data_IF_987181242925
#
_entry.id   IF_987181242925
#
_cell.length_a   1.000
_cell.length_b   1.000
_cell.length_c   1.000
_cell.angle_alpha   90.00
_cell.angle_beta   90.00
_cell.angle_gamma   90.00
#
_symmetry.space_group_name_H-M   'P 1'
#
loop_
_entity.id
_entity.type
_entity.pdbx_description
1 polymer ?
#
# COMPACT_ATOMS: atom_id res chain seq x y z
N UNK A 1 28.81 -8.02 5.13
CA UNK A 1 27.43 -8.56 5.72
C UNK A 1 26.83 -7.76 6.19
N UNK A 2 25.91 -6.81 5.68
CA UNK A 2 24.94 -6.14 7.11
C UNK A 2 24.17 -7.01 7.27
N UNK A 3 24.55 -8.08 8.49
CA UNK A 3 23.73 -8.44 8.98
C UNK A 3 22.86 -7.71 10.18
N UNK A 4 22.00 -6.94 9.57
CA UNK A 4 21.06 -5.86 10.28
C UNK A 4 19.82 -6.85 10.63
N UNK A 5 19.56 -7.41 11.30
CA UNK A 5 18.90 -8.33 11.84
C UNK A 5 17.53 -7.41 12.38
N UNK A 6 18.13 -6.38 13.25
CA UNK A 6 17.15 -5.41 13.53
C UNK A 6 16.37 -4.28 12.64
N UNK A 7 17.00 -3.83 11.51
CA UNK A 7 16.56 -2.70 10.93
C UNK A 7 15.91 -3.25 9.78
N UNK A 8 15.87 -4.77 9.31
CA UNK A 8 15.08 -5.78 8.29
C UNK A 8 13.58 -5.69 9.05
N UNK A 9 13.35 -5.83 10.38
CA UNK A 9 11.74 -5.48 10.34
C UNK A 9 11.75 -3.78 11.03
N UNK A 10 12.58 -2.66 10.70
CA UNK A 10 12.38 -1.20 10.96
C UNK A 10 11.98 -0.93 9.10
N UNK A 11 12.19 -1.75 8.61
CA UNK A 11 12.38 -1.29 6.89
C UNK A 11 10.56 -1.59 6.24
N UNK A 12 9.77 -0.88 7.23
CA UNK A 12 8.05 -0.82 6.67
C UNK A 12 8.23 -0.17 5.81
N UNK A 13 7.34 -0.39 4.41
CA UNK A 13 7.44 0.25 3.33
C UNK A 13 6.70 1.68 3.68
N UNK A 14 7.19 2.37 3.58
CA UNK A 14 6.38 4.13 4.35
C UNK A 14 6.17 4.78 2.81
N UNK A 15 4.86 5.68 2.64
CA UNK A 15 5.22 6.93 2.10
C UNK A 15 5.55 7.97 2.24
N UNK A 16 5.90 8.42 1.84
CA UNK A 16 5.69 10.14 1.95
C UNK A 16 5.58 10.57 0.93
N UNK A 17 4.04 10.50 0.37
CA UNK A 17 3.26 11.13 -0.70
C UNK A 17 2.45 12.30 -0.01
N UNK A 18 2.71 13.11 -1.38
CA UNK A 18 1.83 14.17 -0.88
C UNK A 18 0.45 14.37 -2.31
N UNK A 19 -0.28 14.71 -1.93
CA UNK A 19 -1.31 15.11 -2.91
C UNK A 19 -1.26 16.16 -3.96
N UNK A 20 -0.79 16.88 -3.90
CA UNK A 20 -0.24 17.89 -4.52
C UNK A 20 0.77 17.05 -5.57
N UNK A 21 1.37 16.32 -5.72
CA UNK A 21 2.06 15.69 -7.21
C UNK A 21 3.62 16.11 -6.93
N UNK A 22 4.19 16.29 -6.03
CA UNK A 22 5.38 17.49 -5.90
C UNK A 22 6.50 15.96 -6.64
N UNK A 23 6.68 14.57 -6.65
CA UNK A 23 7.22 13.72 -6.27
C UNK A 23 6.73 12.56 -6.74
N UNK A 24 6.73 11.89 -7.81
CA UNK A 24 6.58 10.50 -7.81
C UNK A 24 6.42 9.43 -7.07
N UNK A 25 7.19 9.59 -6.13
CA UNK A 25 6.56 8.64 -5.01
C UNK A 25 5.16 8.58 -4.01
N UNK A 26 4.53 10.03 -4.42
CA UNK A 26 3.59 9.82 -3.88
C UNK A 26 2.08 8.77 -4.91
N UNK A 27 2.45 8.96 -5.85
CA UNK A 27 1.42 7.96 -6.79
C UNK A 27 2.05 6.56 -6.43
N UNK A 28 3.22 6.15 -6.83
CA UNK A 28 4.04 4.86 -7.26
C UNK A 28 4.82 4.37 -6.54
N UNK A 29 5.35 5.06 -4.70
CA UNK A 29 5.90 3.98 -4.17
C UNK A 29 6.04 2.71 -3.59
N UNK A 30 3.90 2.23 -3.20
CA UNK A 30 4.12 0.41 -3.10
C UNK A 30 3.57 0.09 -4.69
N UNK A 31 3.15 0.65 -5.78
CA UNK A 31 2.78 -0.50 -6.88
C UNK A 31 4.86 -0.21 -7.49
N UNK A 32 5.43 0.52 -7.23
CA UNK A 32 6.91 0.25 -7.56
C UNK A 32 7.58 -0.65 -6.64
N UNK A 33 7.29 -0.90 -5.33
CA UNK A 33 7.59 -1.70 -4.36
C UNK A 33 7.33 -3.39 -4.49
N UNK A 34 5.96 -3.19 -4.78
CA UNK A 34 5.37 -4.59 -5.39
C UNK A 34 6.05 -5.42 -6.64
N UNK A 35 6.38 -4.01 -7.92
CA UNK A 35 7.03 -4.55 -9.14
C UNK A 35 8.21 -4.82 -8.89
N UNK A 36 9.01 -4.05 -8.72
CA UNK A 36 10.68 -3.82 -8.68
C UNK A 36 11.20 -4.78 -7.73
N UNK A 37 10.66 -4.91 -5.94
CA UNK A 37 11.68 -5.45 -5.30
C UNK A 37 10.85 -6.56 -5.00
N UNK A 38 9.81 -7.02 -5.48
CA UNK A 38 9.35 -8.46 -4.81
C UNK A 38 8.94 -9.37 -6.09
N UNK A 39 8.06 -9.32 -7.22
CA UNK A 39 7.41 -9.36 -8.04
C UNK A 39 8.45 -10.46 -9.25
N UNK A 40 9.48 -9.00 -9.64
CA UNK A 40 10.51 -8.81 -10.15
C UNK A 40 11.81 -9.72 -9.76
N UNK A 41 12.00 -10.02 -8.89
CA UNK A 41 13.24 -10.47 -8.15
C UNK A 41 12.64 -12.12 -7.35
N UNK A 42 11.54 -12.27 -6.55
CA UNK A 42 11.60 -13.29 -5.95
C UNK A 42 9.59 -12.82 -5.80
N UNK A 43 9.10 -13.47 -6.77
CA UNK A 43 7.72 -13.62 -6.00
C UNK A 43 6.84 -14.09 -4.94
N UNK A 44 7.70 -15.63 -4.50
CA UNK A 44 7.90 -16.26 -3.24
C UNK A 44 7.26 -15.45 -2.02
N UNK A 45 8.11 -13.96 -1.95
CA UNK A 45 8.02 -13.26 -1.02
C UNK A 45 7.26 -12.38 -1.13
N UNK A 46 5.89 -12.59 -2.16
CA UNK A 46 4.79 -11.11 -1.78
C UNK A 46 4.30 -11.37 -0.77
N UNK A 47 3.76 -12.44 0.03
CA UNK A 47 3.14 -12.47 1.02
C UNK A 47 3.45 -12.18 2.50
N UNK A 48 5.02 -11.93 2.75
CA UNK A 48 5.77 -11.14 3.36
C UNK A 48 6.03 -9.90 3.46
N UNK A 49 6.06 -9.05 2.04
CA UNK A 49 5.73 -7.69 1.24
C UNK A 49 4.63 -7.62 1.62
N UNK A 50 3.11 -7.96 1.79
CA UNK A 50 1.79 -7.34 1.91
C UNK A 50 1.54 -7.57 3.66
N UNK A 51 2.40 -8.49 4.20
CA UNK A 51 2.98 -8.08 5.65
C UNK A 51 3.75 -7.10 5.68
N UNK A 52 4.68 -6.86 5.69
CA UNK A 52 5.30 -5.49 6.48
C UNK A 52 4.84 -4.54 5.78
N UNK A 53 4.16 -4.46 4.59
CA UNK A 53 3.19 -2.70 4.13
C UNK A 53 1.81 -2.66 4.91
N UNK A 54 1.40 -3.48 5.34
CA UNK A 54 -0.04 -3.37 5.90
C UNK A 54 0.18 -4.14 7.87
N UNK A 55 -0.31 -5.39 7.80
CA UNK A 55 -0.20 -5.76 9.16
C UNK A 55 0.65 -5.35 10.17
N UNK A 56 2.01 -5.29 9.93
CA UNK A 56 3.34 -5.49 11.01
C UNK A 56 3.58 -3.40 10.97
N UNK A 57 2.94 -3.00 9.88
CA UNK A 57 3.08 -1.56 9.66
C UNK A 57 1.79 -1.01 11.34
N UNK A 58 0.65 -1.97 11.37
CA UNK A 58 -0.33 -1.50 11.79
C UNK A 58 -0.08 -1.76 13.20
N UNK A 59 0.83 -3.00 13.18
CA UNK A 59 0.91 -3.14 14.84
C UNK A 59 2.06 -1.86 15.58
N UNK A 60 2.93 -2.21 14.49
CA UNK A 60 4.23 -0.90 14.91
C UNK A 60 3.83 0.18 15.37
N UNK A 61 2.71 1.05 14.20
CA UNK A 61 2.13 1.96 14.93
C UNK A 61 0.99 1.96 16.06
N UNK A 62 1.16 0.86 16.00
CA UNK A 62 0.12 0.69 17.33
C UNK A 62 -1.90 1.30 16.92
N UNK A 63 -2.36 0.87 15.74
CA UNK A 63 -3.27 0.76 14.73
C UNK A 63 -3.94 -0.56 15.29
N UNK A 64 -4.82 -0.81 15.95
CA UNK A 64 -5.30 -2.14 16.29
C UNK A 64 -5.96 -3.12 16.07
N UNK A 65 -7.33 -2.40 14.74
CA UNK A 65 -8.14 -2.93 13.87
C UNK A 65 -8.02 -3.05 12.23
N UNK A 66 -6.93 -2.60 12.14
CA UNK A 66 -5.89 -2.18 10.73
C UNK A 66 -5.48 -3.74 10.37
N UNK A 67 -5.09 -3.44 9.04
CA UNK A 67 -3.70 -4.53 8.26
C UNK A 67 -3.95 -5.60 8.04
N UNK A 68 -5.62 -6.32 8.60
CA UNK A 68 -5.47 -7.84 8.62
C UNK A 68 -7.06 -7.77 8.17
N UNK A 69 -6.91 -8.52 6.96
CA UNK A 69 -8.72 -9.28 6.45
C UNK A 69 -9.24 -10.32 7.34
N UNK A 70 -9.59 -9.92 8.40
CA UNK A 70 -10.60 -10.35 9.58
C UNK A 70 -11.94 -10.11 9.83
N UNK A 71 -12.54 -11.23 10.19
CA UNK A 71 -14.52 -11.13 10.46
C UNK A 71 -13.99 -9.99 11.72
N UNK A 72 -14.97 -9.10 11.51
CA UNK A 72 -15.20 -8.06 12.54
C UNK A 72 -14.25 -6.92 12.24
N UNK A 73 -13.62 -6.62 11.46
CA UNK A 73 -12.18 -5.50 11.36
C UNK A 73 -13.33 -4.98 10.53
N UNK A 74 -12.59 -3.56 9.92
CA UNK A 74 -12.68 -2.73 9.22
C UNK A 74 -12.28 -3.02 7.94
N UNK A 75 -13.07 -3.29 6.54
CA UNK A 75 -12.60 -3.44 5.11
C UNK A 75 -11.82 -2.45 4.66
N UNK A 76 -10.94 -2.52 4.57
CA UNK A 76 -9.51 -1.78 4.07
C UNK A 76 -9.05 -2.99 2.95
N UNK A 77 -9.25 -2.72 1.85
CA UNK A 77 -8.80 -3.59 1.00
C UNK A 77 -8.27 -3.32 -0.08
N UNK A 78 -7.38 -3.86 -0.96
CA UNK A 78 -7.03 -3.56 -2.18
C UNK A 78 -6.74 -5.07 -3.03
N UNK A 79 -7.33 -4.91 -4.05
CA UNK A 79 -7.77 -5.94 -5.09
C UNK A 79 -6.19 -5.66 -6.08
N UNK A 80 -5.59 -6.46 -6.35
CA UNK A 80 -4.14 -6.05 -6.69
C UNK A 80 -4.36 -7.35 -7.72
N UNK A 81 -3.73 -6.73 -9.48
CA UNK A 81 -3.42 -7.90 -10.48
C UNK A 81 -1.53 -7.95 -10.16
N UNK A 82 -1.12 -9.34 -10.15
CA UNK A 82 -0.29 -9.20 -9.91
C UNK A 82 0.74 -9.04 -11.10
N UNK A 83 0.16 -9.55 -12.32
CA UNK A 83 0.55 -9.63 -13.43
C UNK A 83 1.26 -8.29 -13.66
N UNK A 84 0.09 -7.44 -13.93
CA UNK A 84 0.01 -5.59 -14.78
C UNK A 84 0.62 -4.38 -13.46
N UNK A 85 0.44 -4.95 -12.00
CA UNK A 85 0.78 -3.79 -11.22
C UNK A 85 2.34 -3.50 -11.51
N UNK A 86 1.61 -1.73 -11.45
CA UNK A 86 3.08 -0.77 -12.01
C UNK A 86 2.93 0.72 -11.66
N UNK A 87 3.81 1.01 -11.47
CA UNK A 87 3.97 2.60 -10.84
C UNK A 87 4.25 3.19 -12.55
N UNK A 88 3.24 4.46 -12.74
CA UNK A 88 2.97 5.28 -14.12
C UNK A 88 4.08 6.59 -13.54
N UNK A 89 3.88 7.28 -12.53
CA UNK A 89 4.24 8.07 -12.30
C UNK A 89 5.99 8.14 -12.48
N UNK A 90 5.67 9.36 -13.09
CA UNK A 90 7.48 10.03 -13.62
C UNK A 90 7.69 11.13 -12.95
N UNK A 91 8.87 12.40 -12.66
CA UNK A 91 9.26 13.56 -12.52
C UNK A 91 8.51 14.31 -13.67
N UNK A 92 7.79 14.04 -14.78
CA UNK A 92 7.20 14.70 -15.22
C UNK A 92 5.67 14.35 -15.11
N UNK A 93 5.49 13.65 -15.02
CA UNK A 93 3.90 13.33 -14.57
C UNK A 93 4.18 12.60 -13.12
N UNK A 94 4.06 13.56 -11.92
CA UNK A 94 4.32 12.45 -10.88
C UNK A 94 2.53 12.38 -10.59
N UNK A 95 1.75 12.65 -10.75
CA UNK A 95 -0.26 12.14 -10.48
C UNK A 95 -0.30 10.98 -11.01
N UNK A 96 0.88 10.41 -12.38
CA UNK A 96 0.30 9.14 -13.15
C UNK A 96 -0.27 8.15 -11.97
N UNK A 97 -1.73 7.60 -12.59
CA UNK A 97 -2.43 6.67 -12.06
C UNK A 97 -1.45 5.11 -12.26
N UNK A 98 -1.78 4.70 -10.82
CA UNK A 98 -0.54 3.15 -10.57
C UNK A 98 -1.45 2.08 -11.86
N UNK A 99 -0.95 0.88 -12.47
CA UNK A 99 -1.42 -0.03 -13.51
C UNK A 99 -1.83 -1.24 -12.00
N UNK A 100 -2.63 -1.83 -13.02
CA UNK A 100 -2.88 -3.17 -12.04
C UNK A 100 -3.47 -3.36 -10.78
N UNK A 101 -3.63 -2.18 -9.87
CA UNK A 101 -5.07 -1.83 -9.16
C UNK A 101 -6.19 -1.86 -9.61
N UNK A 102 -7.24 -2.71 -9.50
CA UNK A 102 -8.23 -3.27 -9.85
C UNK A 102 -9.47 -2.77 -9.19
N UNK A 103 -9.22 -2.12 -7.78
CA UNK A 103 -10.28 -1.63 -6.91
C UNK A 103 -9.33 -1.34 -5.68
N UNK A 104 -9.94 -0.90 -4.89
CA UNK A 104 -9.46 -0.43 -3.44
C UNK A 104 -10.98 0.19 -2.70
N UNK A 105 -11.22 -0.29 -1.64
CA UNK A 105 -12.38 -0.28 -0.59
C UNK A 105 -11.68 0.63 0.89
N UNK A 106 -12.38 1.36 1.29
CA UNK A 106 -12.30 1.89 2.89
C UNK A 106 -13.27 1.64 3.64
N UNK A 107 -13.54 1.07 4.96
CA UNK A 107 -14.26 0.77 5.67
C UNK A 107 -15.21 0.48 4.82
N UNK A 108 -14.92 -1.01 3.77
CA UNK A 108 -16.06 -1.93 3.21
C UNK A 108 -17.26 -1.47 2.07
N UNK A 109 -16.69 0.65 1.93
CA UNK A 109 -16.99 1.29 0.80
C UNK A 109 -16.12 1.25 -0.27
N UNK A 110 -16.23 1.00 -1.81
CA UNK A 110 -14.74 0.89 -2.78
C UNK A 110 -14.94 2.59 -3.29
N UNK A 111 -13.76 3.16 -3.56
CA UNK A 111 -13.43 4.50 -3.36
C UNK A 111 -12.44 4.38 -4.75
N UNK A 112 -12.36 3.01 -5.36
CA UNK A 112 -11.53 3.35 -6.93
C UNK A 112 -12.31 1.72 -7.32
N UNK A 113 -12.54 2.12 -8.69
CA UNK A 113 -13.57 1.11 -9.26
C UNK A 113 -12.44 -0.25 -10.47
N UNK A 114 -11.64 0.83 -10.08
CA UNK A 114 -10.01 -0.12 -11.31
C UNK A 114 -9.47 1.06 -12.33
N UNK A 115 -10.51 2.10 -12.37
CA UNK A 115 -10.54 2.90 -13.78
C UNK A 115 -10.47 4.39 -12.97
N UNK A 116 -11.28 4.66 -12.23
CA UNK A 116 -11.66 5.87 -11.41
C UNK A 116 -11.78 6.02 -10.01
N UNK A 117 -12.28 6.97 -9.97
CA UNK A 117 -12.26 7.30 -8.15
C UNK A 117 -13.62 7.15 -7.95
N UNK A 118 -14.13 6.63 -7.20
CA UNK A 118 -16.06 6.77 -7.08
C UNK A 118 -16.80 7.50 -7.11
N UNK A 119 -15.96 9.25 -6.33
CA UNK A 119 -16.29 10.12 -5.03
C UNK A 119 -16.50 9.94 -4.07
N UNK A 120 -16.61 8.65 -3.64
CA UNK A 120 -16.65 8.58 -2.61
C UNK A 120 -15.62 8.51 -1.27
N UNK A 121 -15.93 9.13 0.45
CA UNK A 121 -14.83 9.28 1.24
C UNK A 121 -15.11 8.57 2.70
N UNK A 122 -15.28 7.27 2.69
CA UNK A 122 -15.70 6.60 3.69
C UNK A 122 -13.97 6.61 4.63
N UNK A 123 -13.27 7.29 4.49
CA UNK A 123 -12.45 7.11 5.25
C UNK A 123 -12.70 7.53 6.73
N UNK A 124 -11.96 7.22 8.03
CA UNK A 124 -12.11 8.16 9.52
C UNK A 124 -10.68 8.05 9.50
N UNK A 125 -10.74 8.86 10.93
CA UNK A 125 -9.70 9.03 11.85
C UNK A 125 -9.03 7.82 13.01
N UNK A 126 -7.88 7.38 12.25
CA UNK A 126 -7.63 6.05 13.10
C UNK A 126 -6.53 6.75 13.93
N UNK A 127 -7.07 6.55 15.19
CA UNK A 127 -6.02 6.81 16.84
C UNK A 127 -5.60 5.30 16.87
N UNK A 128 -4.17 5.97 17.46
CA UNK A 128 -3.12 4.98 18.06
C UNK A 128 -3.85 4.58 19.33
N UNK A 129 -3.76 2.72 19.37
CA UNK A 129 -4.44 2.52 21.22
C UNK A 129 -2.88 2.99 22.11
N UNK A 130 -3.34 3.39 23.07
CA UNK A 130 -2.62 4.01 24.04
C UNK A 130 -1.99 2.91 25.38
#
# INVERSE_FOLDING_TARGET
>A
DYKVTGVQTCALPISDGDLDGGHPRGAGAFPRFLRHYVLDKDPSKLPDAIRRATSLTAERYGIPDRGLIAVGRPADVVLIDTATVRDNATIKDSTAVASGIKGVWVNGEQVWDGAKSTGKYPGEIVRRAI
#
